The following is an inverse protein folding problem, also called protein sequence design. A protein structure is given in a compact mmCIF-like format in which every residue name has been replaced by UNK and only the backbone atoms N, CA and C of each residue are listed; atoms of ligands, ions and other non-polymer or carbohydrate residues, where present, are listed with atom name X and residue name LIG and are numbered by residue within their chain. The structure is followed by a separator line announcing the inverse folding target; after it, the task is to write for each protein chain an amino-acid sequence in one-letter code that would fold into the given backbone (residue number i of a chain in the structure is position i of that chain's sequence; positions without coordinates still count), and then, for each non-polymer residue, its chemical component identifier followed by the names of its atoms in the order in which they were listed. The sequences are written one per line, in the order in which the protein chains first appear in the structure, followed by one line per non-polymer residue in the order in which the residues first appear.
data_IF_909407437733
#
_entry.id   IF_909407437733
#
_cell.length_a   1.000
_cell.length_b   1.000
_cell.length_c   1.000
_cell.angle_alpha   90.00
_cell.angle_beta   90.00
_cell.angle_gamma   90.00
#
_symmetry.space_group_name_H-M   'P 1'
#
loop_
_entity.id
_entity.type
_entity.pdbx_description
1 polymer ?
#
# COMPACT_ATOMS: atom_id res chain seq x y z
N UNK A 1 -1.16 9.01 -0.30
CA UNK A 1 -0.80 8.16 0.78
C UNK A 1 -0.04 8.58 1.75
N UNK A 2 1.15 9.80 1.90
CA UNK A 2 1.50 10.22 3.19
C UNK A 2 0.56 11.14 4.43
N UNK A 3 -0.02 12.09 2.98
CA UNK A 3 -0.93 12.89 3.21
C UNK A 3 -2.20 12.29 4.32
N UNK A 4 -2.92 11.33 3.15
CA UNK A 4 -4.27 10.50 3.75
C UNK A 4 -3.60 9.62 5.10
N UNK A 5 -2.63 9.16 5.35
CA UNK A 5 -2.30 8.59 6.33
C UNK A 5 -2.11 9.34 7.90
N UNK A 6 -1.42 10.66 7.70
CA UNK A 6 -1.19 11.52 8.30
C UNK A 6 -3.24 12.12 8.87
N UNK A 7 -3.17 12.59 7.68
CA UNK A 7 -5.44 12.92 7.84
C UNK A 7 -5.77 12.05 9.20
N UNK A 8 -5.55 10.62 8.91
CA UNK A 8 -6.51 9.76 9.25
C UNK A 8 -6.23 9.68 10.98
N UNK A 9 -4.63 9.45 10.92
CA UNK A 9 -4.06 9.69 12.55
C UNK A 9 -4.35 11.01 13.35
N UNK A 10 -4.66 12.13 12.31
CA UNK A 10 -5.41 12.95 13.36
C UNK A 10 -6.36 13.20 13.70
N UNK A 11 -7.39 12.58 12.55
CA UNK A 11 -9.29 12.13 13.04
C UNK A 11 -9.02 11.13 14.15
N UNK A 12 -8.24 10.26 14.15
CA UNK A 12 -7.83 8.97 14.89
C UNK A 12 -8.00 9.58 16.51
N UNK A 13 -6.74 10.48 16.77
CA UNK A 13 -6.31 10.98 17.93
C UNK A 13 -7.23 11.82 18.37
N UNK A 14 -7.95 13.26 17.80
CA UNK A 14 -9.55 13.94 17.47
C UNK A 14 -10.68 12.72 18.30
N UNK A 15 -11.27 11.70 17.80
CA UNK A 15 -11.55 11.05 17.98
C UNK A 15 -11.88 10.82 19.87
N UNK A 16 -10.52 10.05 20.30
CA UNK A 16 -9.99 9.70 21.12
C UNK A 16 -9.91 10.57 22.59
N UNK A 17 -10.12 11.71 21.96
CA UNK A 17 -10.56 13.51 22.98
C UNK A 17 -11.66 13.55 23.33
N UNK A 18 -12.26 13.35 22.26
CA UNK A 18 -13.58 14.08 21.89
C UNK A 18 -15.20 13.38 22.88
N UNK A 19 -15.72 14.38 23.58
CA UNK A 19 -16.51 14.03 24.45
C UNK A 19 -17.68 14.32 24.05
N UNK A 20 -17.82 15.27 22.50
CA UNK A 20 -18.98 15.23 22.46
C UNK A 20 -19.54 14.02 21.02
N UNK A 21 -21.01 13.57 21.44
CA UNK A 21 -21.45 12.18 20.42
C UNK A 21 -21.39 13.06 18.84
N UNK A 22 -21.50 13.76 18.28
CA UNK A 22 -21.91 14.30 17.36
C UNK A 22 -20.51 14.15 16.47
N UNK A 23 -19.67 15.11 17.50
CA UNK A 23 -17.96 15.69 16.46
C UNK A 23 -17.63 13.78 16.66
N UNK A 24 -17.74 13.39 17.61
CA UNK A 24 -17.42 11.81 17.83
C UNK A 24 -17.44 11.17 16.21
N UNK A 25 -18.70 11.05 16.00
CA UNK A 25 -19.13 10.37 14.48
C UNK A 25 -18.60 11.23 13.65
N UNK A 26 -18.47 12.29 13.75
CA UNK A 26 -17.57 12.84 12.73
C UNK A 26 -15.85 12.28 12.27
N UNK A 27 -15.10 12.84 13.26
CA UNK A 27 -13.92 11.99 13.44
C UNK A 27 -13.92 10.93 13.25
N UNK A 28 -14.17 9.80 13.42
CA UNK A 28 -14.42 8.51 13.32
C UNK A 28 -14.39 8.15 11.89
N UNK A 29 -15.87 8.37 11.14
CA UNK A 29 -15.53 8.69 9.99
C UNK A 29 -14.82 9.43 9.16
N UNK A 30 -14.53 10.30 9.66
CA UNK A 30 -13.06 11.10 8.60
C UNK A 30 -11.96 10.07 8.87
N UNK A 31 -11.68 9.66 10.06
CA UNK A 31 -10.49 8.61 10.00
C UNK A 31 -11.00 7.76 9.19
N UNK A 32 -11.64 6.59 9.14
CA UNK A 32 -12.47 5.45 8.29
C UNK A 32 -11.89 6.11 6.79
N UNK A 33 -12.19 6.97 6.34
CA UNK A 33 -12.26 7.34 5.59
C UNK A 33 -10.97 7.84 4.45
N UNK A 34 -10.25 8.37 5.53
CA UNK A 34 -8.59 8.64 5.09
C UNK A 34 -7.93 7.30 4.77
N UNK A 35 -8.59 6.03 5.99
CA UNK A 35 -7.92 4.77 5.80
C UNK A 35 -8.12 4.07 4.74
N UNK A 36 -9.48 4.19 3.88
CA UNK A 36 -10.04 4.08 3.11
C UNK A 36 -9.12 4.42 1.58
N UNK A 37 -8.86 5.51 1.77
CA UNK A 37 -8.48 6.60 0.77
C UNK A 37 -6.51 5.73 0.41
N UNK A 38 -6.14 6.08 1.67
CA UNK A 38 -4.91 5.25 2.12
C UNK A 38 -4.42 3.74 1.44
N UNK A 39 -5.60 3.19 1.86
CA UNK A 39 -5.36 1.56 1.61
C UNK A 39 -5.69 1.56 -0.38
N UNK A 40 -6.48 2.09 -0.31
CA UNK A 40 -6.87 2.32 -2.31
C UNK A 40 -5.43 3.15 -2.75
N UNK A 41 -5.02 4.36 -1.93
CA UNK A 41 -3.40 4.64 -2.70
C UNK A 41 -2.70 3.55 -2.78
N UNK A 42 -2.14 2.50 -1.94
CA UNK A 42 -1.32 1.75 -1.54
C UNK A 42 -1.71 1.29 -3.36
N UNK A 43 -2.94 0.04 -3.70
CA UNK A 43 -2.82 -0.69 -4.67
C UNK A 43 -3.10 0.05 -5.81
N UNK A 44 -2.72 1.12 -5.91
CA UNK A 44 -3.13 2.29 -7.28
C UNK A 44 -1.19 2.39 -7.38
N UNK A 45 -0.18 2.59 -6.06
CA UNK A 45 0.98 2.47 -6.03
C UNK A 45 1.38 1.51 -6.35
N UNK A 46 1.07 0.49 -5.65
CA UNK A 46 1.55 -1.08 -6.46
C UNK A 46 0.96 -1.01 -7.81
N UNK A 47 0.34 -1.18 -8.40
CA UNK A 47 0.35 -0.72 -9.52
C UNK A 47 1.28 -0.19 -11.02
N UNK A 48 0.76 0.68 -10.20
CA UNK A 48 2.00 1.89 -11.03
C UNK A 48 3.49 1.91 -10.42
N UNK A 49 3.59 1.14 -9.59
CA UNK A 49 5.01 0.40 -9.64
C UNK A 49 5.13 -1.04 -10.54
N UNK A 50 4.17 -1.75 -10.42
CA UNK A 50 4.08 -2.86 -11.44
C UNK A 50 4.00 -2.74 -13.02
N UNK A 51 3.46 -1.83 -13.11
CA UNK A 51 2.93 -1.62 -14.82
C UNK A 51 4.40 -1.61 -15.95
N UNK A 52 5.47 -0.99 -15.32
CA UNK A 52 6.64 -1.22 -16.37
C UNK A 52 7.03 -2.68 -16.43
N UNK A 53 7.13 -3.63 -15.33
CA UNK A 53 7.58 -4.56 -15.51
C UNK A 53 6.43 -5.76 -15.73
N UNK A 54 5.31 -5.55 -15.73
CA UNK A 54 3.88 -6.45 -16.10
C UNK A 54 4.17 -6.02 -17.47
N UNK A 55 4.20 -4.96 -18.29
CA UNK A 55 4.12 -4.37 -19.50
C UNK A 55 5.31 -5.34 -20.41
N UNK A 56 6.96 -5.55 -19.74
CA UNK A 56 7.53 -6.03 -20.33
C UNK A 56 7.65 -7.53 -19.95
N UNK A 57 6.61 -8.66 -19.21
CA UNK A 57 7.00 -9.95 -19.26
C UNK A 57 5.12 -10.48 -19.76
N UNK A 58 4.15 -10.00 -19.05
CA UNK A 58 2.78 -10.17 -19.51
C UNK A 58 1.88 -9.11 -19.86
N UNK A 59 2.15 -8.31 -20.94
CA UNK A 59 1.37 -7.19 -21.23
C UNK A 59 -0.20 -7.73 -21.23
N UNK A 60 -0.86 -8.71 -21.51
CA UNK A 60 -1.73 -9.22 -21.91
C UNK A 60 -3.35 -8.89 -20.30
N UNK A 61 -2.08 -8.96 -19.13
CA UNK A 61 -2.64 -9.05 -17.63
C UNK A 61 -3.19 -7.58 -17.25
N UNK A 62 -2.47 -6.85 -18.39
CA UNK A 62 -2.84 -5.02 -18.10
C UNK A 62 -4.52 -4.60 -17.62
N UNK A 63 -5.27 -4.96 -18.31
CA UNK A 63 -6.97 -4.70 -19.07
C UNK A 63 -7.29 -4.99 -17.52
N UNK A 64 -6.99 -6.59 -17.44
CA UNK A 64 -7.44 -7.07 -16.19
C UNK A 64 -7.41 -6.35 -14.72
N UNK A 65 -5.97 -6.19 -14.39
CA UNK A 65 -5.81 -5.42 -13.22
C UNK A 65 -6.37 -4.34 -13.17
N UNK A 66 -6.28 -3.33 -14.49
CA UNK A 66 -7.24 -2.07 -14.67
C UNK A 66 -8.93 -2.19 -13.87
N UNK A 67 -9.52 -3.27 -14.55
CA UNK A 67 -10.70 -3.80 -14.14
C UNK A 67 -10.82 -3.67 -12.60
N UNK A 68 -9.70 -4.59 -12.27
CA UNK A 68 -9.70 -4.54 -10.84
C UNK A 68 -9.53 -3.46 -9.36
N UNK A 69 -8.59 -2.27 -10.31
CA UNK A 69 -8.34 -1.04 -9.18
C UNK A 69 -9.68 -0.30 -9.61
N UNK A 70 -10.56 -0.20 -10.49
CA UNK A 70 -11.62 0.55 -10.63
C UNK A 70 -13.02 -0.53 -9.63
N UNK A 71 -13.01 -2.03 -9.40
CA UNK A 71 -13.83 -2.53 -8.60
C UNK A 71 -13.51 -2.24 -7.31
N UNK A 72 -12.00 -2.58 -7.18
CA UNK A 72 -11.67 -2.15 -5.67
C UNK A 72 -11.72 -1.08 -4.79
N UNK A 73 -11.73 0.34 -6.00
CA UNK A 73 -12.68 1.49 -5.43
C UNK A 73 -13.86 1.80 -5.27
N UNK A 74 -14.01 0.76 -6.06
CA UNK A 74 -16.20 1.33 -5.79
C UNK A 74 -16.26 0.32 -4.51
N UNK A 75 -15.52 -0.98 -4.31
CA UNK A 75 -15.44 -1.60 -2.96
C UNK A 75 -15.06 -0.57 -1.61
N UNK A 76 -13.93 0.01 -1.84
CA UNK A 76 -13.72 1.16 -0.55
C UNK A 76 -14.57 1.83 -0.19
N UNK A 77 -15.38 2.32 -1.27
CA UNK A 77 -16.80 3.58 -1.20
C UNK A 77 -17.82 3.37 -0.62
N UNK A 78 -17.90 1.71 -1.15
CA UNK A 78 -18.96 1.12 -0.06
C UNK A 78 -18.98 0.94 1.34
N UNK A 79 -17.36 0.33 1.35
CA UNK A 79 -17.18 0.03 3.06
C UNK A 79 -16.97 1.56 3.30
N UNK A 80 -16.77 2.54 2.97
CA UNK A 80 -16.80 4.17 3.76
C UNK A 80 -18.46 4.56 4.20
N UNK A 81 -19.13 4.03 3.19
CA UNK A 81 -20.53 4.30 3.34
C UNK A 81 -20.59 3.22 4.66
N UNK A 82 -20.88 1.99 4.49
CA UNK A 82 -21.13 0.90 6.10
C UNK A 82 -20.83 1.42 6.85
N UNK A 83 -19.46 1.49 7.09
CA UNK A 83 -18.72 2.22 7.96
C UNK A 83 -18.91 3.66 8.63
N UNK A 84 -19.52 4.36 7.94
CA UNK A 84 -19.99 6.13 8.61
C UNK A 84 -21.58 5.30 9.07
N UNK A 85 -22.59 4.56 8.50
CA UNK A 85 -23.64 3.75 8.44
C UNK A 85 -23.87 3.13 10.29
N UNK A 86 -23.05 2.63 10.40
CA UNK A 86 -22.80 1.89 11.70
C UNK A 86 -22.42 2.52 12.75
N UNK A 87 -21.50 3.56 12.74
CA UNK A 87 -20.83 4.37 13.86
C UNK A 87 -22.10 5.44 13.72
N UNK A 88 -22.74 5.67 12.86
CA UNK A 88 -24.00 6.69 13.48
C UNK A 88 -25.26 6.12 14.11
N UNK A 89 -25.77 4.36 13.37
CA UNK A 89 -26.60 3.95 14.28
C UNK A 89 -26.61 3.56 15.57
N UNK A 90 -24.95 3.81 15.96
CA UNK A 90 -25.14 3.99 17.50
C UNK A 90 -25.94 4.69 18.58
N UNK A 91 -25.47 5.65 17.60
CA UNK A 91 -26.81 7.22 18.19
C UNK A 91 -27.69 7.43 17.44
N UNK A 92 -28.37 7.11 16.23
CA UNK A 92 -29.73 6.69 16.02
C UNK A 92 -30.64 5.54 16.16
N UNK A 93 -31.68 6.00 17.13
CA UNK A 93 -32.58 4.95 17.88
C UNK A 93 -32.95 4.04 16.61
N UNK A 94 -33.48 4.67 15.27
CA UNK A 94 -34.02 4.38 14.37
C UNK A 94 -33.20 3.42 13.39
N UNK A 95 -32.35 2.99 13.64
CA UNK A 95 -30.80 2.64 12.75
C UNK A 95 -30.68 1.78 14.35
N UNK A 96 -30.78 1.47 15.45
CA UNK A 96 -30.10 0.39 16.01
C UNK A 96 -29.83 -0.87 16.30
N UNK A 97 -31.67 -1.37 16.20
CA UNK A 97 -31.95 -2.83 15.86
C UNK A 97 -31.11 -3.31 14.88
N UNK A 98 -30.48 -3.17 13.83
CA UNK A 98 -29.77 -3.21 12.18
C UNK A 98 -28.03 -3.03 13.12
N UNK A 99 -28.05 -2.26 14.28
CA UNK A 99 -26.44 -2.44 14.22
C UNK A 99 -25.36 -3.63 14.34
N UNK A 100 -26.09 -4.34 14.99
CA UNK A 100 -25.18 -5.94 14.61
C UNK A 100 -24.79 -6.50 13.23
N UNK A 101 -25.64 -6.03 12.53
CA UNK A 101 -25.62 -6.70 10.98
C UNK A 101 -24.95 -5.73 10.36
N UNK A 102 -24.80 -4.32 10.92
CA UNK A 102 -23.68 -3.10 10.17
C UNK A 102 -22.33 -3.51 10.75
N UNK A 103 -22.39 -3.73 11.78
CA UNK A 103 -21.08 -4.17 12.45
C UNK A 103 -20.36 -5.60 11.82
N UNK A 104 -20.97 -6.53 11.56
CA UNK A 104 -20.81 -7.88 10.72
C UNK A 104 -20.18 -7.79 9.31
N UNK A 105 -21.25 -6.71 8.67
CA UNK A 105 -21.10 -6.19 7.48
C UNK A 105 -19.45 -5.95 7.16
N UNK A 106 -19.58 -4.54 7.87
CA UNK A 106 -17.95 -3.94 8.22
C UNK A 106 -16.69 -4.58 8.32
N UNK A 107 -17.03 -5.51 9.47
CA UNK A 107 -15.89 -6.45 9.38
C UNK A 107 -15.38 -7.57 8.28
N UNK A 108 -16.40 -8.03 7.91
CA UNK A 108 -16.01 -8.94 6.82
C UNK A 108 -15.72 -8.19 5.56
N UNK A 109 -15.92 -6.75 5.20
CA UNK A 109 -15.65 -5.99 4.02
C UNK A 109 -14.19 -5.50 4.45
N UNK A 110 -14.00 -5.14 5.80
CA UNK A 110 -12.73 -4.72 5.84
C UNK A 110 -11.51 -6.28 5.92
N UNK A 111 -12.54 -7.74 6.30
CA UNK A 111 -11.28 -8.55 5.82
C UNK A 111 -11.25 -8.83 4.69
N UNK A 112 -11.64 -8.76 3.22
CA UNK A 112 -12.18 -8.97 2.08
C UNK A 112 -11.44 -7.89 1.33
N UNK A 113 -10.80 -6.57 1.73
CA UNK A 113 -10.34 -5.60 1.33
C UNK A 113 -8.94 -5.99 1.44
N UNK A 114 -8.63 -6.09 2.99
CA UNK A 114 -7.37 -6.79 3.21
C UNK A 114 -6.23 -8.10 2.11
N UNK A 115 -7.41 -8.73 2.23
CA UNK A 115 -7.29 -10.22 1.42
C UNK A 115 -6.91 -9.67 -0.12
N UNK A 116 -7.83 -8.92 -0.67
CA UNK A 116 -7.68 -8.42 -2.13
C UNK A 116 -6.65 -7.70 -2.43
N UNK A 117 -6.26 -6.76 -1.19
CA UNK A 117 -4.76 -5.73 -1.24
C UNK A 117 -3.88 -6.99 -1.39
N UNK A 118 -3.78 -7.62 -0.44
CA UNK A 118 -2.45 -8.94 -0.42
C UNK A 118 -2.44 -9.96 -1.37
N UNK A 119 -3.43 -10.06 -2.00
CA UNK A 119 -3.75 -11.09 -3.29
C UNK A 119 -3.09 -10.21 -4.54
N UNK A 120 -3.26 -9.02 -4.31
CA UNK A 120 -2.65 -7.82 -5.49
C UNK A 120 -1.73 -8.15 -5.49
N UNK A 121 -1.07 -7.58 -4.12
CA UNK A 121 0.42 -7.24 -4.20
C UNK A 121 1.13 -8.47 -4.04
N UNK A 122 0.47 -9.73 -3.81
CA UNK A 122 1.57 -10.91 -4.38
C UNK A 122 1.31 -11.18 -5.65
N UNK A 123 0.28 -10.82 -6.60
CA UNK A 123 -0.11 -10.85 -8.21
C UNK A 123 1.29 -10.21 -8.56
N UNK A 124 1.54 -9.04 -8.46
CA UNK A 124 2.29 -7.97 -8.59
C UNK A 124 3.88 -8.25 -8.13
N UNK A 125 3.98 -9.05 -6.84
CA UNK A 125 5.36 -9.57 -6.64
C UNK A 125 5.53 -10.39 -7.46
N UNK A 126 4.66 -12.12 -7.47
CA UNK A 126 5.29 -12.74 -8.50
C UNK A 126 5.67 -12.57 -9.98
N UNK A 127 4.97 -11.07 -10.55
CA UNK A 127 5.39 -10.75 -11.85
C UNK A 127 7.02 -10.35 -11.45
N UNK A 128 7.22 -9.68 -10.13
CA UNK A 128 8.81 -9.70 -9.84
C UNK A 128 9.76 -10.46 -10.23
N UNK A 129 9.42 -11.46 -9.19
CA UNK A 129 10.17 -12.51 -9.27
C UNK A 129 10.13 -13.27 -10.50
N UNK A 130 9.46 -13.01 -11.33
CA UNK A 130 9.45 -13.80 -12.61
C UNK A 130 10.18 -13.70 -13.11
N UNK A 131 9.92 -11.78 -13.32
CA UNK A 131 10.89 -11.39 -14.37
C UNK A 131 12.65 -11.27 -13.68
N UNK A 132 13.12 -11.19 -12.05
CA UNK A 132 14.19 -11.97 -12.12
C UNK A 132 14.80 -12.73 -12.86
N UNK A 133 14.09 -13.99 -11.78
CA UNK A 133 13.84 -15.12 -12.68
C UNK A 133 14.79 -15.16 -14.13
N UNK A 134 14.00 -14.60 -15.80
CA UNK A 134 13.87 -14.27 -16.74
C UNK A 134 15.27 -13.62 -16.57
N UNK A 135 15.56 -12.65 -16.10
CA UNK A 135 16.56 -11.66 -16.32
C UNK A 135 17.76 -12.14 -16.15
N UNK A 136 18.23 -13.18 -14.75
CA UNK A 136 19.04 -14.01 -14.09
C UNK A 136 19.67 -15.18 -14.85
N UNK A 137 19.45 -15.51 -16.15
CA UNK A 137 19.78 -15.87 -17.19
C UNK A 137 19.98 -15.44 -18.87
N UNK A 138 19.94 -14.16 -18.84
CA UNK A 138 19.85 -13.11 -19.89
C UNK A 138 21.19 -12.07 -19.71
N UNK A 139 22.63 -12.03 -19.86
CA UNK A 139 23.34 -11.36 -19.84
C UNK A 139 23.19 -9.85 -20.55
N UNK A 140 22.94 -8.47 -19.10
CA UNK A 140 23.27 -7.13 -19.33
C UNK A 140 22.47 -6.05 -20.58
N UNK A 141 21.51 -5.64 -20.49
CA UNK A 141 21.13 -4.19 -20.96
C UNK A 141 21.09 -3.53 -20.14
N UNK A 142 21.05 -2.41 -20.13
CA UNK A 142 21.77 -0.58 -19.32
C UNK A 142 19.98 -1.17 -18.54
N UNK A 143 18.60 -0.98 -19.84
CA UNK A 143 17.42 -0.93 -19.29
C UNK A 143 16.76 -1.80 -18.21
N UNK A 144 17.70 -3.48 -17.92
CA UNK A 144 17.66 -4.63 -17.15
C UNK A 144 17.54 -4.40 -16.15
N UNK A 145 18.61 -3.19 -15.71
CA UNK A 145 19.34 -2.50 -14.24
C UNK A 145 18.28 -1.98 -13.77
N UNK A 146 17.83 -0.77 -14.54
CA UNK A 146 16.35 -0.54 -13.44
C UNK A 146 15.33 -1.24 -13.13
N UNK A 147 14.72 -2.09 -13.89
CA UNK A 147 13.60 -3.22 -13.73
C UNK A 147 14.02 -3.81 -12.26
N UNK A 148 15.32 -4.40 -12.54
CA UNK A 148 15.70 -5.23 -11.23
C UNK A 148 15.74 -4.42 -9.93
N UNK A 149 16.43 -3.12 -9.84
CA UNK A 149 16.02 -2.40 -8.70
C UNK A 149 14.67 -2.40 -8.56
N UNK A 150 13.51 -1.90 -9.05
CA UNK A 150 12.32 -2.07 -9.02
C UNK A 150 11.57 -3.04 -8.47
N UNK A 151 11.98 -4.34 -9.03
CA UNK A 151 11.83 -5.33 -8.35
C UNK A 151 12.29 -5.74 -7.60
N UNK A 152 13.11 -5.57 -7.14
CA UNK A 152 13.67 -6.28 -5.50
C UNK A 152 13.31 -5.07 -4.26
N UNK A 153 12.91 -3.78 -4.33
CA UNK A 153 12.31 -3.32 -3.60
C UNK A 153 11.18 -3.37 -3.66
N UNK A 154 10.49 -3.75 -4.53
CA UNK A 154 9.07 -4.27 -4.94
C UNK A 154 8.65 -5.44 -3.86
N UNK A 155 9.47 -6.74 -4.20
CA UNK A 155 9.30 -7.68 -2.98
C UNK A 155 9.18 -7.40 -1.50
N UNK A 156 10.72 -6.42 -1.31
CA UNK A 156 10.79 -6.11 0.13
C UNK A 156 9.50 -5.44 0.56
N UNK A 157 8.95 -4.32 -0.11
CA UNK A 157 7.68 -3.68 -0.02
C UNK A 157 6.47 -4.44 0.16
N UNK A 158 6.26 -5.30 -0.40
CA UNK A 158 5.21 -6.50 -0.44
C UNK A 158 5.39 -6.74 1.16
N UNK A 159 6.59 -7.63 1.59
CA UNK A 159 6.77 -8.57 3.06
C UNK A 159 6.61 -7.40 3.81
N UNK A 160 6.77 -6.14 3.71
CA UNK A 160 6.37 -4.85 4.61
C UNK A 160 4.93 -4.76 5.14
N UNK A 161 4.43 -4.99 3.92
CA UNK A 161 2.49 -4.34 3.72
C UNK A 161 2.13 -5.59 4.67
N UNK A 162 2.41 -7.20 3.79
CA UNK A 162 2.11 -8.26 4.49
C UNK A 162 2.19 -8.08 5.99
N UNK A 163 3.55 -7.71 6.69
CA UNK A 163 3.79 -7.79 8.12
C UNK A 163 2.81 -6.76 8.47
N UNK A 164 2.75 -5.45 8.02
CA UNK A 164 1.68 -4.51 8.79
C UNK A 164 0.23 -5.24 8.55
N UNK A 165 -0.18 -5.47 7.49
CA UNK A 165 -1.57 -6.10 6.98
C UNK A 165 -1.81 -6.95 8.43
N UNK A 166 -0.76 -8.37 8.61
CA UNK A 166 -1.56 -9.02 9.60
C UNK A 166 -1.24 -8.29 10.74
N UNK A 167 -0.81 -7.79 11.52
CA UNK A 167 -0.60 -7.11 12.96
C UNK A 167 -2.12 -5.97 12.90
N UNK A 168 -2.72 -5.35 11.42
CA UNK A 168 -3.68 -4.85 11.58
C UNK A 168 -4.80 -5.37 11.44
N UNK A 169 -4.97 -6.86 11.58
CA UNK A 169 -6.32 -7.41 11.38
C UNK A 169 -6.20 -8.45 12.82
N UNK A 170 -5.04 -8.97 13.10
CA UNK A 170 -4.89 -9.06 14.82
C UNK A 170 -5.33 -8.16 15.32
N UNK A 171 -4.68 -7.05 15.89
CA UNK A 171 -5.38 -5.54 16.31
C UNK A 171 -6.91 -5.55 16.51
N UNK A 172 -7.66 -5.36 14.91
CA UNK A 172 -8.99 -5.52 14.85
C UNK A 172 -9.67 -6.64 15.80
N UNK A 173 -9.18 -7.87 15.32
CA UNK A 173 -9.71 -8.72 16.52
C UNK A 173 -9.34 -8.85 17.86
N UNK A 174 -8.31 -8.39 18.44
CA UNK A 174 -8.24 -8.06 19.57
C UNK A 174 -8.73 -6.34 20.31
N UNK A 175 -9.08 -5.69 19.80
CA UNK A 175 -9.50 -4.63 20.17
C UNK A 175 -11.23 -4.95 20.50
N UNK A 176 -12.16 -5.73 19.79
CA UNK A 176 -13.07 -5.95 19.31
C UNK A 176 -13.63 -7.15 20.43
N UNK A 177 -12.67 -7.95 20.91
CA UNK A 177 -13.18 -8.85 21.45
C UNK A 177 -13.15 -8.83 23.11
N UNK A 178 -14.33 -8.96 24.01
CA UNK A 178 -14.28 -8.88 25.31
C UNK A 178 -13.58 -9.75 26.03
N UNK A 179 -12.50 -9.74 26.38
CA UNK A 179 -11.56 -9.97 27.14
C UNK A 179 -10.62 -10.87 26.57
N UNK A 180 -9.29 -10.73 27.65
CA UNK A 180 -8.00 -10.75 27.05
C UNK A 180 -7.60 -12.18 27.41
N UNK A 181 -7.49 -13.35 25.74
CA UNK A 181 -6.67 -14.38 26.03
C UNK A 181 -5.30 -14.02 25.24
N UNK A 182 -4.79 -12.84 25.46
CA UNK A 182 -3.82 -12.01 24.89
C UNK A 182 -3.26 -11.05 25.76
N UNK A 183 -1.50 -11.20 26.10
CA UNK A 183 -0.62 -10.30 26.81
C UNK A 183 -1.12 -9.12 26.44
N UNK A 184 -1.21 -8.12 27.10
CA UNK A 184 -0.97 -6.46 27.65
C UNK A 184 0.74 -5.99 26.24
N UNK A 185 1.71 -6.76 26.38
CA UNK A 185 2.73 -6.74 25.68
C UNK A 185 2.61 -6.83 24.01
N UNK A 186 1.60 -8.24 23.96
CA UNK A 186 1.08 -8.26 22.52
C UNK A 186 0.34 -7.59 21.79
N UNK A 187 -0.46 -7.03 22.45
CA UNK A 187 -1.97 -5.87 22.19
C UNK A 187 -0.57 -4.85 21.58
N UNK A 188 -0.27 -4.17 22.98
CA UNK A 188 1.09 -3.19 22.26
C UNK A 188 2.11 -2.88 21.31
N UNK A 189 2.94 -4.15 21.65
CA UNK A 189 3.66 -4.31 19.95
C UNK A 189 2.44 -4.41 19.05
N UNK A 190 1.82 -5.13 18.79
CA UNK A 190 0.82 -4.65 17.68
C UNK A 190 -0.11 -3.70 17.23
N UNK A 191 -0.47 -2.80 18.33
CA UNK A 191 -0.48 -1.42 18.11
C UNK A 191 0.11 -0.40 17.67
N UNK A 192 2.05 -0.61 17.72
CA UNK A 192 2.44 -0.18 17.43
C UNK A 192 3.12 -0.18 15.95
N UNK A 193 3.21 -1.36 15.90
CA UNK A 193 3.75 -1.65 14.50
C UNK A 193 1.93 -1.37 13.44
N UNK A 194 0.72 -1.60 13.66
CA UNK A 194 0.13 -0.93 13.49
C UNK A 194 0.14 0.35 12.75
N UNK A 195 0.36 1.58 13.94
CA UNK A 195 1.19 3.05 13.79
C UNK A 195 2.38 3.02 12.81
N UNK A 196 3.23 1.95 13.16
CA UNK A 196 4.00 2.77 12.48
C UNK A 196 4.36 2.11 11.36
N UNK A 197 4.02 0.82 10.79
CA UNK A 197 3.89 0.08 9.64
C UNK A 197 3.58 0.85 8.36
N UNK A 198 2.80 1.42 8.26
CA UNK A 198 2.35 2.52 6.85
C UNK A 198 3.84 3.68 6.89
N UNK A 199 4.38 4.21 8.02
CA UNK A 199 5.63 4.91 7.82
C UNK A 199 7.28 4.14 7.64
N UNK A 200 7.27 2.80 7.89
CA UNK A 200 8.10 2.06 7.29
C UNK A 200 8.16 1.45 5.61
N UNK A 201 6.99 1.54 5.45
CA UNK A 201 6.20 1.17 4.28
C UNK A 201 6.80 2.41 3.23
N UNK A 202 6.24 3.11 3.67
CA UNK A 202 6.40 4.73 2.81
C UNK A 202 8.36 4.94 2.80
N UNK A 203 8.95 4.99 3.74
CA UNK A 203 10.47 4.97 4.15
C UNK A 203 11.04 4.10 2.62
N UNK A 204 10.65 2.71 2.57
CA UNK A 204 11.05 1.94 1.94
C UNK A 204 10.96 2.55 -0.06
N UNK A 205 9.11 3.19 0.34
CA UNK A 205 9.15 3.75 -1.27
C UNK A 205 9.93 5.07 -1.52
N UNK A 206 10.63 5.78 -0.36
CA UNK A 206 11.56 7.00 -0.46
C UNK A 206 12.30 6.32 -1.14
N UNK A 207 12.86 5.19 -0.35
CA UNK A 207 14.25 4.44 -0.52
C UNK A 207 14.81 3.97 -1.96
N UNK A 208 13.35 3.42 -2.44
CA UNK A 208 13.30 3.13 -3.79
C UNK A 208 13.21 4.36 -5.15
N UNK A 209 12.85 5.48 -4.88
CA UNK A 209 13.06 6.71 -5.23
C UNK A 209 14.55 6.98 -5.19
N UNK A 210 15.13 7.07 -4.05
CA UNK A 210 16.43 7.07 -4.22
C UNK A 210 17.57 6.72 -4.88
N UNK A 211 17.31 4.92 -4.85
CA UNK A 211 17.83 4.55 -5.92
C UNK A 211 17.62 4.42 -7.47
N UNK A 212 16.60 4.55 -7.61
CA UNK A 212 16.42 5.30 -9.07
C UNK A 212 16.71 6.52 -9.82
N UNK A 213 16.74 7.30 -8.69
CA UNK A 213 17.25 8.35 -9.19
C UNK A 213 18.95 8.56 -9.15
N UNK A 214 19.65 8.30 -8.38
CA UNK A 214 21.24 7.61 -8.18
C UNK A 214 21.52 6.54 -9.10
N UNK A 215 20.84 5.81 -10.06
CA UNK A 215 21.30 5.17 -10.94
C UNK A 215 20.98 6.06 -12.41
N UNK A 216 19.90 6.50 -12.43
CA UNK A 216 20.16 7.33 -13.60
C UNK A 216 20.68 8.80 -13.62
N UNK A 217 21.54 9.42 -12.77
CA UNK A 217 22.78 10.35 -12.45
C UNK A 217 23.80 9.27 -13.15
N UNK A 218 24.17 7.95 -12.69
CA UNK A 218 25.09 7.13 -12.95
C UNK A 218 25.03 6.73 -14.44
N UNK A 219 24.05 6.55 -15.15
CA UNK A 219 23.90 6.14 -16.34
C UNK A 219 24.44 7.47 -17.51
N UNK A 220 23.91 8.27 -17.07
CA UNK A 220 24.15 9.72 -17.14
C UNK A 220 25.15 10.08 -17.72
N UNK A 221 26.14 10.17 -16.65
CA UNK A 221 28.24 10.29 -16.38
C UNK A 221 28.59 9.16 -17.16
N UNK A 222 27.85 8.13 -17.54
CA UNK A 222 28.86 6.85 -18.19
C UNK A 222 28.40 7.26 -19.51
N UNK A 223 27.30 8.02 -20.07
CA UNK A 223 27.12 7.96 -21.09
C UNK A 223 27.98 9.38 -22.10
N UNK A 224 28.10 10.03 -21.38
CA UNK A 224 29.01 11.01 -21.26
C UNK A 224 30.35 10.86 -21.21
N UNK A 225 30.75 10.14 -20.41
CA UNK A 225 32.27 9.38 -20.38
C UNK A 225 32.30 8.87 -21.89
N UNK A 226 31.26 7.77 -22.51
CA UNK A 226 31.67 7.09 -23.43
C UNK A 226 31.74 7.98 -25.28
N UNK A 227 30.42 9.45 -25.06
CA UNK A 227 30.54 10.19 -26.05
C UNK A 227 31.99 11.20 -25.79
N UNK A 228 32.96 11.23 -25.25
CA UNK A 228 33.53 12.12 -24.81
C UNK A 228 34.89 11.39 -25.80
N UNK A 229 35.12 9.71 -25.35
CA UNK A 229 36.54 8.88 -25.64
C UNK A 229 35.80 9.03 -27.11
N UNK A 230 34.81 8.65 -27.54
CA UNK A 230 34.43 8.75 -29.01
C UNK A 230 34.68 10.13 -30.26
N UNK A 231 34.76 10.80 -29.45
CA UNK A 231 35.03 12.22 -30.12
C UNK A 231 36.40 12.71 -29.76
N UNK A 232 37.36 11.87 -29.17
CA UNK A 232 38.61 12.02 -28.67
C UNK A 232 39.55 10.91 -29.75
N UNK A 233 38.94 10.00 -30.27
CA UNK A 233 39.61 9.45 -31.19
C UNK A 233 39.32 9.79 -32.83
N UNK A 234 38.45 10.31 -32.99
CA UNK A 234 38.83 11.14 -34.34
C UNK A 234 39.83 12.26 -35.11
N UNK A 235 40.23 12.93 -33.83
CA UNK A 235 41.14 13.68 -34.69
C UNK A 235 42.65 13.74 -34.19
N UNK A 236 42.79 11.94 -34.50
CA UNK A 236 44.24 11.76 -34.48
C UNK A 236 44.74 10.98 -35.60
N UNK A 237 44.05 11.04 -36.81
CA UNK A 237 44.21 10.69 -38.14
C UNK A 237 44.43 12.04 -38.74
N UNK A 238 45.42 12.65 -39.55
CA UNK A 238 45.44 13.68 -40.06
C UNK A 238 47.00 14.19 -39.68
#
# INVERSE_FOLDING_TARGET
MIISNFLGVIFQYLYAFCADPELTVIYICLSGTFSAIFQYLIVVYTWNRGLPVIKSTIPWIQPFLVVFIVLYALLQVEQAILFALSNVSFYLPILNDDLELFIMIVNIQSILIDVLMGSFDLLVTGVYIYYLWSVSRVNDQLDVKNLVIISWFGVASFICIEFWLTFYVLYSIWANTFGPNMTLLAFTISLHINNLGPLLYLVIQVGLKFALLRDKQNSKARRTKINSKSTGTSKSKD
#
